data_IF_865393692214
#
_entry.id   IF_865393692214
#
_cell.length_a   1.000
_cell.length_b   1.000
_cell.length_c   1.000
_cell.angle_alpha   90.00
_cell.angle_beta   90.00
_cell.angle_gamma   90.00
#
_symmetry.space_group_name_H-M   'P 1'
#
loop_
_entity.id
_entity.type
_entity.pdbx_description
1 polymer ?
#
# COMPACT_ATOMS: atom_id res chain seq x y z
N UNK A 1 10.76 15.28 12.41
CA UNK A 1 10.99 15.02 11.88
C UNK A 1 10.61 15.13 11.21
N UNK A 2 10.54 14.56 10.89
CA UNK A 2 10.54 14.71 10.59
C UNK A 2 10.15 13.90 9.60
N UNK A 3 10.14 13.22 9.48
CA UNK A 3 10.37 12.51 8.86
C UNK A 3 9.69 13.02 7.56
N UNK A 4 9.21 13.65 8.07
CA UNK A 4 8.33 13.74 6.51
C UNK A 4 8.98 14.48 5.71
N UNK A 5 9.77 15.23 6.27
CA UNK A 5 10.51 16.09 4.98
C UNK A 5 10.77 15.39 4.49
N UNK A 6 11.06 14.37 4.73
CA UNK A 6 12.06 13.64 3.69
C UNK A 6 11.75 13.22 2.56
N UNK A 7 10.47 13.32 2.68
CA UNK A 7 9.72 13.14 1.50
C UNK A 7 9.96 14.11 0.20
N UNK A 8 9.93 14.58 0.53
CA UNK A 8 9.74 14.76 -0.87
C UNK A 8 9.85 14.99 -1.57
N UNK A 9 10.58 15.09 -2.16
CA UNK A 9 10.79 15.67 -3.38
C UNK A 9 10.99 13.90 -3.89
N UNK A 10 11.23 13.46 -2.95
CA UNK A 10 11.51 12.00 -3.22
C UNK A 10 10.86 10.54 -2.65
N UNK A 11 10.14 10.68 -3.12
CA UNK A 11 9.15 9.56 -1.88
C UNK A 11 9.86 8.25 -1.43
N UNK A 12 9.79 7.79 -0.29
CA UNK A 12 10.62 6.43 0.56
C UNK A 12 9.95 5.30 -0.12
N UNK A 13 11.12 4.77 -0.51
CA UNK A 13 10.62 3.18 -1.29
C UNK A 13 10.39 2.44 -0.19
N UNK A 14 9.41 1.65 -0.81
CA UNK A 14 9.41 0.10 -0.04
C UNK A 14 11.34 -1.02 -0.28
N UNK A 15 11.38 -0.89 1.02
CA UNK A 15 12.81 -1.50 0.72
C UNK A 15 12.46 -2.67 0.82
N UNK A 16 11.90 -3.53 1.20
CA UNK A 16 11.72 -4.97 1.62
C UNK A 16 10.60 -5.32 2.52
N UNK A 17 10.25 -6.69 2.88
CA UNK A 17 8.88 -7.26 3.20
C UNK A 17 9.83 -8.86 3.83
N UNK A 18 9.10 -8.87 4.93
CA UNK A 18 9.14 -10.29 5.04
C UNK A 18 7.54 -11.06 5.97
N UNK A 19 7.66 -11.91 6.30
CA UNK A 19 6.54 -12.48 6.69
C UNK A 19 5.96 -11.93 7.64
N UNK A 20 4.80 -11.15 7.49
CA UNK A 20 3.97 -10.41 8.28
C UNK A 20 4.66 -9.08 8.97
N UNK A 21 5.35 -8.41 7.89
CA UNK A 21 5.87 -6.81 7.67
C UNK A 21 6.53 -6.38 6.14
N UNK A 22 6.53 -5.11 6.67
CA UNK A 22 7.11 -4.40 5.96
C UNK A 22 8.14 -3.43 6.14
N UNK A 23 9.21 -3.36 5.50
CA UNK A 23 10.26 -2.07 5.58
C UNK A 23 10.18 -0.92 4.77
N UNK A 24 9.90 0.39 5.10
CA UNK A 24 9.76 1.19 4.60
C UNK A 24 10.60 2.11 5.12
N UNK A 25 11.45 3.08 4.54
CA UNK A 25 11.96 3.98 4.44
C UNK A 25 13.21 3.67 6.30
N UNK A 26 13.47 2.34 6.22
CA UNK A 26 14.06 1.85 7.11
C UNK A 26 13.63 1.27 8.23
N UNK A 27 12.05 1.89 8.42
CA UNK A 27 11.24 1.61 9.51
C UNK A 27 10.27 0.78 9.10
N UNK A 28 10.09 -0.95 10.23
CA UNK A 28 9.35 -1.87 9.79
C UNK A 28 7.88 -1.41 10.18
N UNK A 29 7.22 -2.00 9.58
CA UNK A 29 5.51 -1.94 9.99
C UNK A 29 5.03 -3.15 9.77
N UNK A 30 4.61 -3.81 10.94
CA UNK A 30 4.02 -5.15 11.01
C UNK A 30 2.50 -4.77 10.64
N UNK A 31 2.33 -5.84 9.91
CA UNK A 31 0.67 -6.20 9.79
C UNK A 31 0.46 -5.38 8.13
N UNK A 32 -0.51 -4.59 7.81
CA UNK A 32 -0.69 -4.33 6.95
C UNK A 32 -0.09 -3.15 6.88
N UNK A 33 0.26 -2.14 5.68
CA UNK A 33 0.86 -0.95 5.17
C UNK A 33 0.09 -0.39 4.68
N UNK A 34 0.21 1.07 4.53
CA UNK A 34 -0.23 1.77 3.26
C UNK A 34 0.97 2.85 3.37
N UNK A 35 1.56 3.01 1.99
CA UNK A 35 2.32 4.01 1.84
C UNK A 35 1.76 4.80 0.52
N UNK A 36 2.37 5.92 0.63
CA UNK A 36 2.25 6.87 -0.82
C UNK A 36 3.37 8.22 -0.28
N UNK A 37 3.57 9.08 -1.76
CA UNK A 37 4.14 9.89 -1.29
C UNK A 37 4.95 10.88 -0.33
N UNK A 38 3.84 10.86 0.70
CA UNK A 38 3.90 11.45 2.01
C UNK A 38 4.38 11.09 3.31
N UNK A 39 4.45 9.92 3.19
CA UNK A 39 4.13 8.64 4.27
C UNK A 39 3.74 7.57 4.36
N UNK A 40 3.60 6.94 5.42
CA UNK A 40 3.56 5.15 5.69
C UNK A 40 2.61 4.98 7.00
N UNK A 41 2.02 4.21 6.85
CA UNK A 41 1.63 4.02 7.85
C UNK A 41 1.09 2.32 8.57
N UNK A 42 0.73 1.45 9.31
CA UNK A 42 -0.01 0.88 9.61
C UNK A 42 -1.63 0.91 9.12
N UNK A 43 -2.09 -0.41 8.37
CA UNK A 43 -3.46 -0.79 7.75
C UNK A 43 -4.17 -1.47 8.61
N UNK A 44 -5.20 -1.97 8.86
CA UNK A 44 -6.26 -2.89 9.60
C UNK A 44 -6.31 -3.61 8.71
N UNK A 45 -6.41 -3.49 7.38
CA UNK A 45 -7.15 -4.25 6.34
C UNK A 45 -8.29 -3.64 5.96
N UNK A 46 -9.10 -4.38 4.93
CA UNK A 46 -10.49 -4.17 4.41
C UNK A 46 -11.39 -3.49 5.33
N UNK A 47 -11.38 -3.41 6.53
CA UNK A 47 -12.23 -2.87 7.58
C UNK A 47 -11.92 -0.93 7.60
N UNK A 48 -10.39 -1.19 7.14
CA UNK A 48 -10.41 0.49 7.61
C UNK A 48 -10.36 1.02 6.02
N UNK A 49 -11.49 1.19 5.39
CA UNK A 49 -11.21 1.99 4.31
C UNK A 49 -11.32 3.00 4.63
N UNK A 50 -11.49 3.49 5.75
CA UNK A 50 -11.57 4.92 5.99
C UNK A 50 -10.05 5.58 5.95
N UNK A 51 -9.34 4.67 5.99
CA UNK A 51 -7.51 5.50 6.12
C UNK A 51 -7.14 5.62 4.43
N UNK A 52 -7.75 4.64 3.63
CA UNK A 52 -7.37 4.67 2.52
C UNK A 52 -8.31 5.80 1.60
N UNK A 53 -9.84 6.46 2.37
CA UNK A 53 -10.73 7.25 1.60
C UNK A 53 -9.48 8.66 1.99
N UNK A 54 -8.97 8.87 3.07
CA UNK A 54 -8.23 9.86 3.52
C UNK A 54 -7.50 10.67 2.49
N UNK A 55 -6.80 9.65 1.19
CA UNK A 55 -5.88 10.23 0.53
C UNK A 55 -6.84 10.33 -0.72
N UNK A 56 -8.08 10.37 -0.70
CA UNK A 56 -8.69 11.01 -1.63
C UNK A 56 -8.31 12.50 -2.19
N UNK A 57 -8.04 12.74 -3.15
CA UNK A 57 -6.94 14.36 -3.70
C UNK A 57 -5.58 14.20 -4.05
N UNK A 58 -5.14 12.76 -3.13
CA UNK A 58 -4.01 13.19 -3.31
C UNK A 58 -3.28 11.76 -4.07
N UNK A 59 -4.20 10.84 -4.12
CA UNK A 59 -3.68 9.46 -5.18
C UNK A 59 -5.02 9.38 -6.56
N UNK A 60 -4.63 8.93 -7.28
CA UNK A 60 -5.35 8.51 -8.40
C UNK A 60 -5.99 7.07 -8.30
N UNK A 61 -4.96 6.33 -7.95
CA UNK A 61 -5.50 5.09 -7.74
C UNK A 61 -4.46 3.72 -6.41
N UNK A 62 -4.92 2.85 -6.02
CA UNK A 62 -4.23 2.08 -5.12
C UNK A 62 -4.19 1.20 -6.17
N UNK A 63 -2.53 0.31 -5.42
CA UNK A 63 -2.25 -1.10 -5.75
C UNK A 63 -2.34 -1.81 -4.63
N UNK A 64 -3.51 -2.53 -4.71
CA UNK A 64 -4.19 -3.27 -3.77
C UNK A 64 -3.34 -4.48 -3.78
N UNK A 65 -2.53 -4.60 -2.78
CA UNK A 65 -1.59 -5.73 -1.96
C UNK A 65 -2.73 -7.12 -1.40
N UNK A 66 -2.83 -8.31 -2.15
CA UNK A 66 -3.78 -8.85 -1.22
C UNK A 66 -3.09 -9.83 -0.69
N UNK A 67 -1.72 -10.03 -0.01
CA UNK A 67 -1.33 -10.90 0.43
C UNK A 67 -0.09 -11.40 0.14
N UNK A 68 0.36 -12.64 -0.02
CA UNK A 68 1.17 -13.66 -0.60
C UNK A 68 1.18 -13.77 -2.08
N UNK A 69 -0.28 -14.41 -2.74
CA UNK A 69 -0.75 -14.39 -3.16
C UNK A 69 -1.68 -13.31 -4.09
N UNK A 70 -1.75 -13.33 -5.44
CA UNK A 70 -3.31 -11.98 -6.04
C UNK A 70 -4.62 -12.81 -5.35
N UNK A 71 -5.57 -12.99 -5.00
CA UNK A 71 -6.85 -12.81 -4.11
C UNK A 71 -7.70 -11.83 -4.89
N UNK A 72 -8.88 -11.95 -4.93
CA UNK A 72 -10.05 -11.19 -5.24
C UNK A 72 -9.63 -10.22 -4.16
N UNK A 73 -10.46 -8.91 -4.24
CA UNK A 73 -10.87 -7.45 -3.32
C UNK A 73 -12.02 -7.56 -2.93
N UNK A 74 -11.78 -7.84 -1.62
CA UNK A 74 -13.19 -7.50 -1.22
C UNK A 74 -14.02 -6.91 -2.04
N UNK A 75 -15.27 -7.02 -2.21
CA UNK A 75 -15.92 -6.21 -3.00
C UNK A 75 -17.11 -4.91 -2.39
N UNK A 76 -17.05 -4.88 -1.17
CA UNK A 76 -17.57 -3.57 -0.65
C UNK A 76 -16.59 -2.39 -0.51
N UNK A 77 -15.14 -2.92 -0.14
CA UNK A 77 -13.91 -2.70 0.09
C UNK A 77 -13.89 -1.75 -1.53
N UNK A 78 -13.99 -2.60 -2.71
CA UNK A 78 -13.66 -1.89 -4.03
C UNK A 78 -14.53 -0.65 -4.60
N UNK A 79 -15.75 -1.32 -4.29
CA UNK A 79 -16.61 -0.41 -4.72
C UNK A 79 -16.94 1.06 -3.83
N UNK A 80 -16.91 1.03 -2.65
CA UNK A 80 -16.60 2.26 -1.52
C UNK A 80 -15.50 2.97 -2.18
N UNK A 81 -14.40 2.68 -2.81
CA UNK A 81 -12.90 3.35 -3.01
C UNK A 81 -13.47 4.00 -4.79
N UNK A 82 -13.84 2.78 -5.45
CA UNK A 82 -14.09 3.38 -7.18
C UNK A 82 -15.36 4.77 -6.42
N UNK A 83 -16.68 4.22 -6.28
CA UNK A 83 -17.28 5.78 -5.63
C UNK A 83 -17.17 6.86 -5.47
N UNK A 84 -15.73 6.88 -4.68
CA UNK A 84 -14.78 8.17 -4.69
C UNK A 84 -14.13 8.27 -5.31
N UNK A 85 -13.93 7.78 -6.42
CA UNK A 85 -12.83 8.17 -7.29
C UNK A 85 -11.69 7.61 -7.27
N UNK A 86 -11.23 6.69 -6.78
CA UNK A 86 -9.89 6.07 -6.48
C UNK A 86 -9.95 4.71 -7.26
N UNK A 87 -9.40 4.45 -8.14
CA UNK A 87 -9.19 3.03 -8.93
C UNK A 87 -8.40 2.16 -7.91
N UNK A 88 -8.59 0.52 -8.60
CA UNK A 88 -7.85 -0.37 -7.59
C UNK A 88 -7.30 -1.05 -8.52
N UNK A 89 -6.18 -1.61 -7.78
CA UNK A 89 -5.69 -2.44 -9.36
C UNK A 89 -5.13 -3.67 -8.47
N UNK A 90 -5.50 -4.64 -8.41
CA UNK A 90 -5.12 -5.75 -7.61
C UNK A 90 -4.14 -6.61 -8.10
N UNK A 91 -3.10 -6.84 -6.62
CA UNK A 91 -2.00 -7.94 -7.21
C UNK A 91 -1.13 -8.37 -5.88
N UNK A 92 -0.61 -9.34 -5.70
CA UNK A 92 0.15 -9.88 -5.05
C UNK A 92 0.84 -8.75 -4.19
N UNK A 93 0.68 -8.94 -2.65
CA UNK A 93 1.43 -7.83 -2.08
C UNK A 93 3.45 -7.56 -2.64
N UNK A 94 4.25 -8.82 -2.89
CA UNK A 94 5.59 -8.31 -3.31
C UNK A 94 5.34 -7.82 -4.65
N UNK A 95 4.12 -7.89 -5.12
CA UNK A 95 3.99 -7.30 -6.82
C UNK A 95 3.70 -5.66 -6.54
N UNK A 96 2.98 -5.53 -5.31
CA UNK A 96 2.36 -4.07 -4.97
C UNK A 96 3.69 -3.19 -4.59
N UNK A 97 5.09 -4.46 -3.62
CA UNK A 97 6.02 -3.14 -3.28
C UNK A 97 7.15 -2.85 -4.53
N UNK A 98 7.01 -4.34 -5.61
CA UNK A 98 7.92 -3.71 -6.62
C UNK A 98 7.08 -2.39 -7.80
N UNK A 99 5.69 -2.97 -7.68
CA UNK A 99 5.46 -1.30 -8.78
C UNK A 99 5.12 -0.36 -8.23
N UNK A 100 5.12 -0.40 -6.86
CA UNK A 100 4.76 0.87 -6.42
C UNK A 100 6.47 1.67 -6.35
N UNK A 101 7.22 1.55 -6.26
CA UNK A 101 8.52 1.64 -6.14
C UNK A 101 8.35 2.56 -7.65
N UNK A 102 8.08 1.67 -8.66
CA UNK A 102 8.57 2.09 -10.21
C UNK A 102 7.64 3.30 -10.56
N UNK A 103 6.69 3.12 -9.71
CA UNK A 103 5.37 4.21 -9.84
C UNK A 103 5.81 5.46 -9.52
N UNK A 104 5.60 5.68 -8.21
CA UNK A 104 6.29 6.51 -7.40
C UNK A 104 7.47 7.37 -8.30
N UNK A 105 8.32 6.46 -8.06
CA UNK A 105 9.82 7.16 -8.84
C UNK A 105 9.05 7.77 -10.35
N UNK A 106 8.13 7.55 -11.07
CA UNK A 106 7.67 8.31 -12.38
C UNK A 106 7.07 9.45 -11.96
N UNK A 107 6.63 9.67 -10.65
CA UNK A 107 5.67 10.59 -10.22
C UNK A 107 4.67 10.51 -10.40
N UNK A 108 4.00 8.93 -10.74
CA UNK A 108 2.60 8.89 -10.01
C UNK A 108 2.14 8.96 -9.23
N UNK A 109 0.62 9.72 -9.21
CA UNK A 109 -0.19 9.63 -8.12
C UNK A 109 -0.91 8.37 -7.52
N UNK A 110 0.05 7.40 -6.67
CA UNK A 110 -0.04 6.09 -5.84
C UNK A 110 -0.22 6.07 -5.02
N UNK A 111 -0.97 4.77 -4.08
CA UNK A 111 -0.83 4.51 -2.73
C UNK A 111 -0.92 2.81 -2.98
N UNK A 112 -0.01 2.38 -2.38
CA UNK A 112 0.42 0.94 -1.88
C UNK A 112 -0.37 0.51 -0.95
N UNK A 113 -1.31 -0.42 -1.00
CA UNK A 113 -2.05 -0.46 0.48
C UNK A 113 -2.40 -1.97 0.25
N UNK A 114 -1.59 -2.49 1.17
CA UNK A 114 -1.33 -4.03 1.11
C UNK A 114 -1.62 -4.79 2.63
N UNK A 115 -1.94 -5.69 2.49
CA UNK A 115 -2.11 -6.88 3.17
C UNK A 115 -0.83 -7.67 3.49
N UNK A 116 -0.33 -8.27 4.60
CA UNK A 116 0.78 -8.71 4.63
C UNK A 116 0.94 -9.91 4.20
N UNK A 117 2.16 -10.62 3.95
CA UNK A 117 2.56 -11.56 3.28
C UNK A 117 2.87 -12.26 4.41
N UNK A 118 1.59 -13.57 4.42
CA UNK A 118 1.48 -14.28 5.51
C UNK A 118 2.78 -15.42 5.32
N UNK A 119 2.85 -16.38 6.00
CA UNK A 119 3.86 -17.53 5.91
C UNK A 119 3.07 -18.35 5.41
N UNK A 120 3.33 -19.10 3.89
CA UNK A 120 2.28 -20.24 3.39
C UNK A 120 2.48 -21.74 3.98
N UNK A 121 1.16 -22.08 4.31
CA UNK A 121 1.43 -23.48 5.35
C UNK A 121 1.78 -24.54 4.08
N UNK A 122 2.99 -25.05 4.79
CA UNK A 122 3.46 -25.79 3.97
C UNK A 122 2.56 -27.25 3.42
N UNK A 123 2.26 -27.27 3.35
CA UNK A 123 1.56 -27.72 3.84
C UNK A 123 1.91 -28.13 3.51
#
# INVERSE_FOLDING_TARGET
MQMTEVTYADAIPIDSYGTGFFRIGGEVIKGGAIIHAKGARSWAGYEDVEAVLALKGEIDFILMGTGANMAPVQSAFRQTLEAAGIGVEPMASPSACRTYNVLVSEGRRVAAVMLPVEEIAEE
#
